data_IF_805793546689
#
_entry.id   IF_805793546689
#
_cell.length_a   1.000
_cell.length_b   1.000
_cell.length_c   1.000
_cell.angle_alpha   90.00
_cell.angle_beta   90.00
_cell.angle_gamma   90.00
#
_symmetry.space_group_name_H-M   'P 1'
#
loop_
_entity.id
_entity.type
_entity.pdbx_description
1 polymer ?
#
# COMPACT_ATOMS: atom_id res chain seq x y z
N UNK A 1 35.96 16.20 17.52
CA UNK A 1 34.57 16.18 17.84
C UNK A 1 33.70 15.46 17.47
N UNK A 2 33.00 15.20 18.33
CA UNK A 2 32.33 13.96 18.68
C UNK A 2 30.85 13.77 17.34
N UNK A 3 30.87 13.29 16.57
CA UNK A 3 29.76 13.36 15.59
C UNK A 3 28.38 12.67 16.09
N UNK A 4 27.57 14.22 15.76
CA UNK A 4 26.38 13.43 16.17
C UNK A 4 25.49 12.38 15.80
N UNK A 5 25.12 11.16 16.72
CA UNK A 5 24.49 10.33 15.77
C UNK A 5 23.20 11.26 15.31
N UNK A 6 22.92 11.91 13.92
CA UNK A 6 21.62 12.00 13.41
C UNK A 6 20.70 11.10 13.65
N UNK A 7 19.75 10.94 14.68
CA UNK A 7 18.75 10.09 15.01
C UNK A 7 17.82 10.34 13.50
N UNK A 8 17.75 9.16 12.46
CA UNK A 8 17.23 8.85 11.61
C UNK A 8 16.01 8.95 11.91
N UNK A 9 14.86 9.78 11.58
CA UNK A 9 13.59 10.18 11.74
C UNK A 9 13.01 9.45 10.89
N UNK A 10 12.03 7.86 11.15
CA UNK A 10 11.06 7.46 10.47
C UNK A 10 10.27 8.37 9.26
N UNK A 11 10.60 8.21 7.96
CA UNK A 11 9.71 8.70 7.08
C UNK A 11 8.42 8.87 7.17
N UNK A 12 7.73 9.83 6.65
CA UNK A 12 6.33 9.93 6.79
C UNK A 12 5.38 8.65 6.02
N UNK A 13 6.18 8.32 4.84
CA UNK A 13 5.57 7.32 4.58
C UNK A 13 5.64 6.05 5.56
N UNK A 14 7.02 5.64 6.16
CA UNK A 14 7.34 4.25 6.93
C UNK A 14 6.56 4.35 7.98
N UNK A 15 6.37 5.36 8.97
CA UNK A 15 5.14 5.85 9.44
C UNK A 15 3.76 5.38 9.55
N UNK A 16 3.25 5.94 8.26
CA UNK A 16 1.91 5.77 7.95
C UNK A 16 1.93 4.22 8.07
N UNK A 17 2.42 3.50 7.07
CA UNK A 17 2.83 1.85 6.89
C UNK A 17 2.58 1.35 8.14
N UNK A 18 3.33 1.47 8.64
CA UNK A 18 3.86 0.65 10.04
C UNK A 18 2.27 0.80 11.12
N UNK A 19 1.67 2.28 10.83
CA UNK A 19 0.54 2.07 11.60
C UNK A 19 -0.63 0.97 11.27
N UNK A 20 -0.72 1.54 9.53
CA UNK A 20 -1.58 0.86 8.51
C UNK A 20 -1.62 -0.86 8.98
N UNK A 21 -0.45 -1.20 9.29
CA UNK A 21 -0.17 -2.87 9.32
C UNK A 21 -0.77 -3.23 10.47
N UNK A 22 -0.43 -1.90 12.26
CA UNK A 22 -0.78 -2.30 12.99
C UNK A 22 -2.47 -2.13 13.24
N UNK A 23 -2.83 -1.55 12.43
CA UNK A 23 -4.47 -1.46 12.75
C UNK A 23 -5.02 -2.60 12.01
N UNK A 24 -4.67 -2.79 10.85
CA UNK A 24 -4.92 -4.39 9.81
C UNK A 24 -4.87 -5.52 10.55
N UNK A 25 -3.63 -5.59 12.06
CA UNK A 25 -3.88 -6.48 12.27
C UNK A 25 -4.73 -6.46 14.08
N UNK A 26 -4.77 -5.35 14.16
CA UNK A 26 -6.07 -5.20 15.48
C UNK A 26 -7.52 -5.17 14.59
N UNK A 27 -7.56 -5.06 13.71
CA UNK A 27 -9.06 -5.32 12.70
C UNK A 27 -9.28 -6.72 12.23
N UNK A 28 -8.21 -7.96 12.10
CA UNK A 28 -8.40 -8.94 11.94
C UNK A 28 -7.94 -9.78 13.37
N UNK A 29 -7.86 -9.02 14.64
CA UNK A 29 -7.76 -9.90 15.95
C UNK A 29 -9.75 -9.04 16.29
N UNK A 30 -10.10 -8.32 16.21
CA UNK A 30 -11.20 -7.87 16.60
C UNK A 30 -12.55 -8.37 15.81
N UNK A 31 -12.27 -8.80 14.60
CA UNK A 31 -13.07 -9.63 13.71
C UNK A 31 -13.01 -10.94 14.05
N UNK A 32 -12.34 -11.62 14.92
CA UNK A 32 -12.44 -13.19 15.22
C UNK A 32 -12.83 -12.76 16.60
N UNK A 33 -12.50 -11.67 17.21
CA UNK A 33 -13.66 -11.39 18.63
C UNK A 33 -14.89 -11.48 18.51
N UNK A 34 -15.50 -10.38 16.81
CA UNK A 34 -16.92 -10.70 16.86
C UNK A 34 -17.59 -11.55 16.43
N UNK A 35 -16.63 -12.57 15.56
CA UNK A 35 -16.93 -13.88 15.33
C UNK A 35 -17.72 -14.99 16.32
N UNK A 36 -16.70 -14.57 17.45
CA UNK A 36 -16.96 -15.61 18.82
C UNK A 36 -18.12 -15.22 19.33
N UNK A 37 -18.31 -14.06 19.54
CA UNK A 37 -19.44 -12.70 19.78
C UNK A 37 -20.43 -13.52 19.57
N UNK A 38 -20.64 -13.68 18.18
CA UNK A 38 -21.72 -14.00 17.49
C UNK A 38 -22.49 -15.36 17.70
N UNK A 39 -21.48 -16.31 18.37
CA UNK A 39 -21.74 -17.94 18.58
C UNK A 39 -22.21 -17.85 19.83
N UNK A 40 -21.20 -17.15 20.93
CA UNK A 40 -21.46 -17.71 22.22
C UNK A 40 -21.42 -16.41 23.22
N UNK A 41 -21.40 -15.03 22.50
CA UNK A 41 -21.60 -13.98 23.44
C UNK A 41 -22.38 -13.34 23.90
N UNK A 42 -22.69 -12.03 24.40
CA UNK A 42 -23.74 -11.61 24.91
C UNK A 42 -24.22 -10.05 23.37
N UNK A 43 -25.40 -9.88 23.36
CA UNK A 43 -25.47 -8.85 22.86
C UNK A 43 -24.84 -7.33 22.74
N UNK A 44 -24.46 -7.33 23.96
CA UNK A 44 -22.82 -6.22 24.22
C UNK A 44 -21.92 -6.26 23.59
N UNK A 45 -20.94 -7.70 23.70
CA UNK A 45 -19.96 -8.15 23.04
C UNK A 45 -19.82 -8.00 21.78
N UNK A 46 -21.11 -8.20 20.58
CA UNK A 46 -21.35 -8.53 19.63
C UNK A 46 -21.28 -6.62 19.29
N UNK A 47 -22.00 -5.63 19.96
CA UNK A 47 -22.45 -4.17 19.49
C UNK A 47 -21.18 -3.71 19.68
N UNK A 48 -19.68 -3.88 21.10
CA UNK A 48 -18.82 -3.25 21.19
C UNK A 48 -17.57 -4.16 20.37
N UNK A 49 -17.63 -4.95 19.65
CA UNK A 49 -16.72 -5.55 18.61
C UNK A 49 -17.07 -5.06 17.24
N UNK A 50 -18.31 -4.77 16.92
CA UNK A 50 -18.90 -4.09 15.77
C UNK A 50 -18.45 -2.99 15.93
N UNK A 51 -18.73 -1.92 17.03
CA UNK A 51 -18.58 -0.53 17.11
C UNK A 51 -16.80 -0.50 16.67
N UNK A 52 -15.67 -1.33 17.25
CA UNK A 52 -14.46 -1.21 17.29
C UNK A 52 -13.98 -1.51 16.07
N UNK A 53 -14.60 -2.76 14.96
CA UNK A 53 -14.46 -2.92 13.83
C UNK A 53 -14.88 -1.30 12.43
N UNK A 54 -15.98 -0.71 13.38
CA UNK A 54 -16.12 0.38 12.49
C UNK A 54 -14.41 1.76 12.63
N UNK A 55 -14.28 1.74 13.53
CA UNK A 55 -13.40 2.91 13.77
C UNK A 55 -12.13 2.35 13.28
N UNK A 56 -11.73 0.81 13.61
CA UNK A 56 -10.39 0.67 12.77
C UNK A 56 -11.11 0.44 11.43
N UNK A 57 -11.80 -0.01 10.78
CA UNK A 57 -11.87 0.52 8.93
C UNK A 57 -11.76 1.62 8.67
N UNK A 58 -12.52 2.96 10.04
CA UNK A 58 -12.48 4.81 9.34
C UNK A 58 -10.87 4.31 9.81
N UNK A 59 -10.21 4.57 10.44
CA UNK A 59 -8.60 4.45 10.62
C UNK A 59 -7.73 3.98 9.39
N UNK A 60 -8.32 2.82 8.99
CA UNK A 60 -7.08 2.14 7.71
C UNK A 60 -7.74 2.66 6.18
N UNK A 61 -9.05 3.22 6.18
CA UNK A 61 -8.98 4.04 5.11
C UNK A 61 -8.19 5.19 5.28
N UNK A 62 -8.44 5.79 6.31
CA UNK A 62 -7.32 7.14 6.45
C UNK A 62 -5.96 7.36 6.44
N UNK A 63 -5.39 6.41 6.66
CA UNK A 63 -4.20 5.99 6.70
C UNK A 63 -3.77 5.57 5.03
N UNK A 64 -4.60 4.97 4.22
CA UNK A 64 -4.33 4.99 3.02
C UNK A 64 -4.64 6.18 2.59
N UNK A 65 -5.50 6.87 2.61
CA UNK A 65 -5.45 8.59 2.01
C UNK A 65 -4.38 9.10 2.24
N UNK A 66 -4.22 8.77 3.76
CA UNK A 66 -2.86 9.60 4.03
C UNK A 66 -1.59 9.42 3.22
N UNK A 67 -1.12 8.38 2.71
CA UNK A 67 0.01 7.64 2.33
C UNK A 67 -0.16 7.59 0.68
N UNK A 68 -1.03 7.73 -0.01
CA UNK A 68 -1.37 8.44 -1.07
C UNK A 68 -1.28 9.97 -1.29
N UNK A 69 -1.02 10.59 -0.46
CA UNK A 69 -1.12 12.14 -0.80
C UNK A 69 1.17 12.16 -0.41
N UNK A 70 1.43 10.95 -0.46
CA UNK A 70 3.41 11.61 0.12
C UNK A 70 3.89 10.94 -0.79
N UNK A 71 4.93 11.90 -1.40
CA UNK A 71 6.37 11.83 -1.83
C UNK A 71 7.20 11.18 -1.39
N UNK A 72 7.45 9.47 -2.27
CA UNK A 72 8.87 8.85 -1.61
C UNK A 72 9.92 9.55 -2.28
N UNK A 73 10.76 9.56 -1.35
CA UNK A 73 12.03 9.45 -1.20
C UNK A 73 12.76 8.79 -1.46
N UNK A 74 12.50 7.32 -1.41
CA UNK A 74 13.56 5.79 -1.22
C UNK A 74 12.67 5.03 -2.04
N UNK A 75 13.36 4.03 -2.54
CA UNK A 75 12.49 2.65 -3.35
C UNK A 75 11.88 2.15 -2.81
N UNK A 76 12.36 2.22 -1.33
CA UNK A 76 11.65 1.05 -0.55
C UNK A 76 10.12 1.90 -0.46
N UNK A 77 10.41 3.02 0.11
CA UNK A 77 8.82 3.88 0.12
C UNK A 77 8.42 3.91 -1.22
N UNK A 78 8.21 4.02 -2.27
CA UNK A 78 8.04 4.09 -3.68
C UNK A 78 7.13 2.30 -3.63
N UNK A 79 7.72 1.67 -3.34
CA UNK A 79 6.98 0.15 -3.13
C UNK A 79 6.16 0.15 -2.14
N UNK A 80 6.06 0.54 -0.99
CA UNK A 80 4.99 0.73 -0.30
C UNK A 80 4.10 1.58 -0.75
N UNK A 81 4.25 2.78 -1.06
CA UNK A 81 3.49 3.69 -2.04
C UNK A 81 2.46 3.00 -3.40
N UNK A 82 3.48 2.19 -4.01
CA UNK A 82 2.81 1.17 -5.10
C UNK A 82 2.11 -0.06 -4.24
N UNK A 83 1.95 -0.30 -3.80
CA UNK A 83 1.03 -1.35 -2.96
C UNK A 83 -0.16 -0.60 -1.97
N UNK A 84 -0.06 0.61 -1.58
CA UNK A 84 -1.15 0.99 -1.55
C UNK A 84 -2.39 1.39 -2.21
N UNK A 85 -1.64 1.98 -3.69
CA UNK A 85 -2.56 2.18 -4.60
C UNK A 85 -3.11 1.24 -5.40
N UNK A 86 -2.50 0.16 -5.51
CA UNK A 86 -3.39 -1.32 -6.12
C UNK A 86 -4.10 -1.61 -5.24
N UNK A 87 -3.89 -1.86 -4.12
CA UNK A 87 -5.11 -2.01 -3.21
C UNK A 87 -6.41 -1.36 -3.28
N UNK A 88 -6.18 0.40 -3.67
CA UNK A 88 -7.20 1.37 -3.94
C UNK A 88 -7.83 0.80 -5.04
N UNK A 89 -6.92 0.90 -5.88
CA UNK A 89 -7.47 0.57 -7.71
C UNK A 89 -8.02 -0.63 -7.68
N UNK A 90 -7.52 -1.84 -6.77
CA UNK A 90 -9.02 -2.55 -6.90
C UNK A 90 -9.87 -2.41 -6.14
N UNK A 91 -10.45 -2.20 -4.98
CA UNK A 91 -11.47 -1.62 -3.92
C UNK A 91 -12.28 -1.02 -4.82
N UNK A 92 -11.96 -0.28 -5.74
CA UNK A 92 -12.54 0.73 -6.93
C UNK A 92 -13.17 -0.11 -8.36
N UNK A 93 -12.43 -1.66 -8.47
CA UNK A 93 -12.87 -2.10 -9.52
C UNK A 93 -14.04 -2.85 -9.45
N UNK A 94 -15.62 -3.05 -8.53
CA UNK A 94 -16.03 -3.89 -7.98
C UNK A 94 -17.33 -4.49 -9.33
N UNK A 95 -17.17 -4.18 -10.06
CA UNK A 95 -17.61 -5.05 -11.73
C UNK A 95 -17.43 -4.20 -12.71
N UNK A 96 -16.92 -3.12 -13.01
CA UNK A 96 -17.01 -2.22 -13.91
C UNK A 96 -15.93 -1.58 -14.35
N UNK A 97 -16.02 -1.05 -15.70
CA UNK A 97 -14.18 -0.28 -16.12
C UNK A 97 -14.36 1.54 -15.11
N UNK A 98 -13.83 1.70 -14.41
CA UNK A 98 -14.05 2.91 -13.11
C UNK A 98 -12.77 3.22 -13.78
N UNK A 99 -12.52 4.59 -14.27
CA UNK A 99 -11.79 5.58 -15.21
C UNK A 99 -10.64 5.90 -13.53
N UNK A 100 -11.57 5.75 -12.43
CA UNK A 100 -10.30 6.44 -11.23
C UNK A 100 -9.02 5.25 -10.95
N UNK A 101 -9.83 3.61 -10.88
CA UNK A 101 -9.09 2.37 -11.09
C UNK A 101 -7.62 2.83 -12.19
N UNK A 102 -8.23 3.28 -13.35
CA UNK A 102 -7.41 3.41 -14.59
C UNK A 102 -6.07 4.31 -14.11
N UNK A 103 -6.53 5.46 -14.02
CA UNK A 103 -5.71 6.66 -13.29
C UNK A 103 -4.69 6.04 -12.58
N UNK A 104 -5.29 5.58 -10.50
CA UNK A 104 -4.66 4.76 -10.41
C UNK A 104 -3.68 3.80 -10.58
N UNK A 105 -3.61 3.29 -11.90
CA UNK A 105 -2.55 2.12 -12.23
C UNK A 105 -1.77 3.26 -13.18
N UNK A 106 -2.07 3.71 -13.81
CA UNK A 106 -1.10 4.89 -14.22
C UNK A 106 -0.27 5.78 -13.39
N UNK A 107 -0.52 6.03 -12.14
CA UNK A 107 -0.05 6.49 -11.22
C UNK A 107 1.26 5.83 -10.83
N UNK A 108 0.93 4.31 -10.37
CA UNK A 108 1.94 3.05 -10.16
C UNK A 108 2.75 2.98 -11.22
N UNK A 109 2.26 3.22 -12.74
CA UNK A 109 3.40 3.35 -13.53
C UNK A 109 4.20 4.23 -13.74
N UNK A 110 3.50 5.78 -13.20
CA UNK A 110 4.52 6.97 -13.16
C UNK A 110 5.54 6.60 -12.00
N UNK A 111 5.22 6.05 -11.22
CA UNK A 111 5.97 6.10 -9.84
C UNK A 111 7.21 4.67 -9.91
N UNK A 112 6.19 4.12 -11.15
CA UNK A 112 8.35 2.58 -11.83
C UNK A 112 8.96 3.73 -12.45
N UNK A 113 8.64 4.86 -13.26
CA UNK A 113 9.30 5.53 -14.19
C UNK A 113 10.34 6.27 -13.59
N UNK A 114 9.99 7.15 -12.10
CA UNK A 114 10.37 7.94 -11.04
C UNK A 114 11.75 7.12 -10.85
N UNK A 115 11.33 5.42 -10.13
CA UNK A 115 12.46 4.69 -9.45
C UNK A 115 13.31 4.09 -10.47
N UNK A 116 12.72 3.95 -11.52
CA UNK A 116 14.11 3.51 -12.80
C UNK A 116 15.07 4.43 -12.83
N UNK A 117 14.55 5.89 -12.72
CA UNK A 117 15.27 7.08 -13.66
C UNK A 117 16.10 7.88 -12.65
N UNK A 118 15.77 7.75 -11.46
CA UNK A 118 16.10 8.91 -10.20
C UNK A 118 16.98 7.87 -9.07
N UNK A 119 17.42 6.40 -8.99
CA UNK A 119 17.89 5.62 -8.29
C UNK A 119 19.34 5.85 -8.59
N UNK A 120 20.06 6.78 -7.17
CA UNK A 120 21.11 6.89 -7.22
C UNK A 120 21.56 5.30 -6.46
N UNK A 121 21.15 4.52 -6.31
CA UNK A 121 21.39 3.13 -5.76
C UNK A 121 22.02 2.30 -6.92
N UNK A 122 23.25 1.68 -7.02
CA UNK A 122 23.81 0.84 -7.88
C UNK A 122 22.62 -0.43 -8.40
N UNK A 123 22.44 -0.40 -9.25
CA UNK A 123 21.54 -1.19 -9.82
C UNK A 123 21.65 -3.13 -9.82
N UNK A 124 23.05 -3.06 -9.92
CA UNK A 124 24.01 -4.04 -9.31
C UNK A 124 23.38 -4.61 -7.85
N UNK A 125 23.72 -3.95 -7.15
CA UNK A 125 23.43 -4.40 -5.67
C UNK A 125 21.59 -4.50 -5.47
N UNK A 126 20.82 -3.97 -6.48
CA UNK A 126 19.25 -4.33 -6.10
C UNK A 126 19.07 -5.75 -6.34
N UNK A 127 20.01 -6.63 -7.59
CA UNK A 127 19.79 -7.61 -7.68
C UNK A 127 18.56 -7.78 -8.81
N UNK A 128 18.30 -9.08 -8.72
CA UNK A 128 17.00 -9.47 -9.53
C UNK A 128 15.35 -9.03 -9.59
N UNK A 129 15.60 -8.66 -8.08
CA UNK A 129 13.99 -7.94 -7.61
C UNK A 129 13.70 -6.90 -8.52
N UNK A 130 14.74 -5.57 -8.50
CA UNK A 130 14.75 -4.43 -9.38
C UNK A 130 14.12 -5.25 -11.00
N UNK A 131 14.67 -6.46 -11.91
CA UNK A 131 14.72 -6.52 -12.97
C UNK A 131 13.26 -7.26 -12.87
N UNK A 132 13.03 -8.02 -12.35
CA UNK A 132 11.51 -8.73 -12.13
C UNK A 132 10.11 -7.97 -11.94
N UNK A 133 10.76 -6.68 -11.31
CA UNK A 133 9.49 -5.72 -11.44
C UNK A 133 9.15 -5.00 -12.66
N UNK A 134 10.62 -4.79 -12.97
CA UNK A 134 10.98 -3.85 -14.15
C UNK A 134 10.07 -4.75 -15.14
N UNK A 135 10.27 -5.65 -15.49
CA UNK A 135 9.84 -6.64 -16.24
C UNK A 135 8.26 -6.54 -16.37
N UNK A 136 7.86 -6.61 -15.07
CA UNK A 136 6.19 -6.93 -14.80
C UNK A 136 5.76 -5.64 -15.00
N UNK A 137 6.07 -4.44 -14.87
CA UNK A 137 5.54 -3.04 -15.42
C UNK A 137 5.38 -3.03 -16.74
N UNK A 138 6.66 -3.60 -17.41
CA UNK A 138 6.89 -3.81 -18.79
C UNK A 138 5.90 -4.55 -19.51
N UNK A 139 5.49 -5.53 -19.08
CA UNK A 139 4.60 -6.35 -19.44
C UNK A 139 2.94 -5.70 -19.06
N UNK A 140 2.82 -5.43 -17.88
CA UNK A 140 1.88 -4.93 -17.81
C UNK A 140 1.22 -3.70 -18.93
N UNK A 141 1.99 -2.66 -18.87
CA UNK A 141 2.18 -1.82 -19.85
C UNK A 141 1.90 -2.33 -21.47
N UNK A 142 2.74 -3.63 -21.92
CA UNK A 142 2.81 -4.28 -22.88
C UNK A 142 1.11 -4.57 -23.49
N UNK A 143 0.72 -4.92 -22.40
CA UNK A 143 -0.54 -6.34 -22.28
C UNK A 143 -1.64 -5.14 -22.08
N UNK A 144 -1.47 -3.64 -21.91
CA UNK A 144 -2.78 -2.59 -21.66
C UNK A 144 -2.23 -1.49 -23.19
N UNK A 145 -1.37 -1.51 -23.80
CA UNK A 145 -1.42 -0.63 -24.81
C UNK A 145 -2.20 -1.56 -26.06
N UNK A 146 -1.80 -2.75 -25.65
CA UNK A 146 -1.44 -3.93 -27.24
C UNK A 146 -0.80 -3.70 -28.25
N UNK A 147 0.42 -3.91 -27.44
CA UNK A 147 1.83 -3.76 -28.58
C UNK A 147 1.84 -5.28 -28.45
N UNK A 148 1.52 -6.12 -29.00
CA UNK A 148 2.19 -7.26 -29.24
C UNK A 148 3.26 -6.99 -30.66
N UNK A 149 4.03 -7.26 -30.06
CA UNK A 149 5.55 -7.09 -31.48
C UNK A 149 5.09 -8.27 -32.42
N UNK A 150 5.03 -8.29 -33.58
CA UNK A 150 5.24 -9.19 -34.47
C UNK A 150 6.49 -9.52 -34.86
#
# INVERSE_FOLDING_TARGET
MKTATNAVMPSCINALHTRFEQASAELVTVSNAESEARTHGSARERWEAEAAMHVLGREIDALRMALLYQVPDTRREAMTLQFHIVGAAHDQTGGGVDLQAEALLIATDTLFDFLCCETDEDHEAIGPEFRDEANRVFFKRRMRTGVVEG
#
